data_IF_925718390273
#
_entry.id   IF_925718390273
#
_cell.length_a   1.000
_cell.length_b   1.000
_cell.length_c   1.000
_cell.angle_alpha   90.00
_cell.angle_beta   90.00
_cell.angle_gamma   90.00
#
_symmetry.space_group_name_H-M   'P 1'
#
loop_
_entity.id
_entity.type
_entity.pdbx_description
1 polymer ?
#
# COMPACT_ATOMS: atom_id res chain seq x y z
N UNK A 1 -17.39 -43.98 -40.32
CA UNK A 1 -18.62 -43.72 -39.40
C UNK A 1 -17.12 -42.96 -37.99
N UNK A 2 -17.59 -42.35 -37.64
CA UNK A 2 -16.55 -41.42 -36.42
C UNK A 2 -17.55 -42.07 -35.02
N UNK A 3 -17.01 -43.03 -34.22
CA UNK A 3 -17.39 -43.24 -33.22
C UNK A 3 -16.94 -41.96 -32.15
N UNK A 4 -17.83 -41.43 -31.92
CA UNK A 4 -18.18 -40.52 -30.69
C UNK A 4 -18.34 -41.19 -29.55
N UNK A 5 -16.95 -41.64 -29.04
CA UNK A 5 -17.09 -42.21 -27.43
C UNK A 5 -17.55 -40.78 -26.46
N UNK A 6 -18.95 -41.64 -25.92
CA UNK A 6 -19.73 -40.28 -25.17
C UNK A 6 -18.80 -40.60 -23.86
N UNK A 7 -18.50 -39.28 -22.96
CA UNK A 7 -18.19 -39.61 -21.79
C UNK A 7 -19.04 -40.14 -20.84
N UNK A 8 -19.11 -41.18 -19.85
CA UNK A 8 -19.26 -42.33 -19.29
C UNK A 8 -20.07 -41.04 -18.43
N UNK A 9 -21.39 -41.27 -17.66
CA UNK A 9 -21.72 -40.50 -16.29
C UNK A 9 -20.99 -40.63 -14.95
N UNK A 10 -21.37 -42.15 -15.11
CA UNK A 10 -19.60 -41.80 -13.85
C UNK A 10 -17.96 -41.36 -13.79
N UNK A 11 -17.88 -41.35 -15.28
CA UNK A 11 -16.84 -40.66 -14.78
C UNK A 11 -17.06 -39.13 -14.57
N UNK A 12 -18.02 -38.62 -14.96
CA UNK A 12 -18.10 -37.42 -14.70
C UNK A 12 -18.04 -36.76 -13.39
N UNK A 13 -19.06 -37.70 -12.55
CA UNK A 13 -18.98 -37.90 -11.31
C UNK A 13 -17.93 -38.51 -10.11
N UNK A 14 -17.46 -39.12 -10.61
CA UNK A 14 -16.05 -39.66 -9.77
C UNK A 14 -14.99 -37.99 -10.20
N UNK A 15 -14.99 -37.31 -11.18
CA UNK A 15 -13.98 -35.62 -11.21
C UNK A 15 -14.61 -35.34 -10.70
N UNK A 16 -15.68 -34.86 -10.73
CA UNK A 16 -15.98 -33.85 -9.40
C UNK A 16 -16.61 -33.52 -8.20
N UNK A 17 -16.02 -35.17 -7.68
CA UNK A 17 -16.28 -35.99 -6.59
C UNK A 17 -14.40 -35.58 -5.83
N UNK A 18 -13.80 -36.09 -6.55
CA UNK A 18 -12.35 -35.92 -6.32
C UNK A 18 -11.65 -34.76 -6.19
N UNK A 19 -12.64 -33.51 -7.37
CA UNK A 19 -11.96 -32.36 -7.28
C UNK A 19 -12.31 -31.56 -5.81
N UNK A 20 -13.87 -32.03 -5.85
CA UNK A 20 -14.17 -31.57 -4.57
C UNK A 20 -13.76 -31.64 -3.04
N UNK A 21 -12.86 -33.00 -2.76
CA UNK A 21 -12.02 -33.21 -2.13
C UNK A 21 -10.66 -32.35 -1.62
N UNK A 22 -9.94 -32.37 -3.33
CA UNK A 22 -8.88 -31.47 -3.02
C UNK A 22 -9.07 -30.05 -3.19
N UNK A 23 -10.15 -29.60 -3.24
CA UNK A 23 -10.41 -27.85 -3.01
C UNK A 23 -10.69 -27.81 -1.48
N UNK A 24 -11.44 -28.92 -0.84
CA UNK A 24 -11.68 -28.69 0.87
C UNK A 24 -10.57 -28.78 1.60
N UNK A 25 -9.54 -29.08 0.82
CA UNK A 25 -8.23 -29.50 1.98
C UNK A 25 -7.17 -28.30 1.30
N UNK A 26 -7.22 -27.52 0.32
CA UNK A 26 -6.89 -26.50 -0.12
C UNK A 26 -6.99 -24.91 0.12
N UNK A 27 -7.90 -24.96 0.40
CA UNK A 27 -8.66 -23.80 0.34
C UNK A 27 -8.40 -23.13 1.54
N UNK A 28 -7.96 -23.49 2.89
CA UNK A 28 -7.60 -22.91 4.42
C UNK A 28 -6.45 -21.77 3.92
N UNK A 29 -4.93 -23.02 3.83
CA UNK A 29 -3.86 -22.73 3.40
C UNK A 29 -3.94 -21.74 2.21
N UNK A 30 -4.80 -21.43 0.98
CA UNK A 30 -4.60 -20.78 0.16
C UNK A 30 -5.62 -19.02 1.05
N UNK A 31 -6.03 -18.97 1.90
CA UNK A 31 -6.48 -17.82 2.58
C UNK A 31 -5.36 -17.48 3.53
N UNK A 32 -4.58 -18.37 4.13
CA UNK A 32 -3.33 -18.18 5.46
C UNK A 32 -2.11 -17.37 4.24
N UNK A 33 -1.82 -18.02 3.18
CA UNK A 33 -1.10 -17.22 2.21
C UNK A 33 -1.12 -16.50 1.09
N UNK A 34 -2.41 -15.97 1.08
CA UNK A 34 -3.02 -14.78 1.01
C UNK A 34 -3.10 -13.59 1.98
N UNK A 35 -3.30 -13.68 3.10
CA UNK A 35 -2.97 -12.61 4.22
C UNK A 35 -1.61 -12.43 4.26
N UNK A 36 -0.55 -13.60 4.24
CA UNK A 36 1.02 -13.70 4.08
C UNK A 36 1.75 -12.46 3.03
N UNK A 37 1.04 -13.02 2.25
CA UNK A 37 0.90 -12.32 0.64
C UNK A 37 1.04 -10.92 1.01
N UNK A 38 -0.07 -10.37 1.40
CA UNK A 38 -0.72 -8.80 1.51
C UNK A 38 0.05 -8.51 2.50
N UNK A 39 0.80 -8.80 3.61
CA UNK A 39 1.73 -8.45 4.73
C UNK A 39 3.23 -8.01 3.99
N UNK A 40 3.52 -9.14 3.29
CA UNK A 40 4.79 -8.90 2.95
C UNK A 40 5.13 -7.59 1.84
N UNK A 41 3.82 -7.49 0.97
CA UNK A 41 3.40 -6.47 0.25
C UNK A 41 3.75 -4.95 1.08
N UNK A 42 3.04 -5.28 2.28
CA UNK A 42 2.84 -3.67 2.70
C UNK A 42 4.07 -3.57 3.56
N UNK A 43 4.77 -4.26 3.71
CA UNK A 43 6.67 -4.39 4.31
C UNK A 43 7.11 -3.96 3.05
N UNK A 44 7.44 -4.25 1.62
CA UNK A 44 8.02 -4.02 0.66
C UNK A 44 7.81 -2.29 0.52
N UNK A 45 6.52 -2.00 0.59
CA UNK A 45 5.81 -0.70 0.26
C UNK A 45 6.31 -0.04 1.38
N UNK A 46 6.48 -0.32 2.89
CA UNK A 46 6.90 0.34 4.22
C UNK A 46 8.07 0.87 3.43
N UNK A 47 9.15 -0.30 3.10
CA UNK A 47 10.67 0.37 3.03
C UNK A 47 10.41 0.79 1.74
N UNK A 48 10.49 0.81 0.72
CA UNK A 48 10.09 2.29 -0.36
C UNK A 48 9.75 3.08 0.38
N UNK A 49 8.84 3.87 1.20
CA UNK A 49 8.17 4.71 1.51
C UNK A 49 9.96 5.15 2.44
N UNK A 50 9.83 4.38 3.28
CA UNK A 50 11.01 4.44 3.86
C UNK A 50 12.92 5.38 2.92
N UNK A 51 12.79 4.77 2.28
CA UNK A 51 14.00 5.03 1.27
C UNK A 51 13.42 6.30 -0.04
N UNK A 52 12.11 6.31 -0.06
CA UNK A 52 11.72 7.52 -1.05
C UNK A 52 11.93 8.73 0.69
N UNK A 53 11.33 8.91 1.11
CA UNK A 53 11.57 9.96 2.50
C UNK A 53 13.03 10.38 2.92
N UNK A 54 13.54 9.20 2.91
CA UNK A 54 15.26 9.37 3.27
C UNK A 54 15.83 9.96 1.86
N UNK A 55 15.26 9.42 0.93
CA UNK A 55 15.87 10.10 -0.26
C UNK A 55 15.75 11.67 -0.71
N UNK A 56 14.35 12.32 -0.37
CA UNK A 56 14.06 13.41 -0.64
C UNK A 56 14.63 14.23 0.56
N UNK A 57 14.74 13.64 2.00
CA UNK A 57 15.63 14.52 2.49
C UNK A 57 17.16 14.58 2.28
N UNK A 58 17.50 13.55 1.68
CA UNK A 58 19.48 13.63 1.57
C UNK A 58 19.49 14.75 0.40
N UNK A 59 18.71 14.88 -0.54
CA UNK A 59 18.38 16.09 -1.45
C UNK A 59 18.21 17.48 -1.07
N UNK A 60 17.26 17.62 0.20
CA UNK A 60 17.05 19.18 0.91
C UNK A 60 18.33 19.43 1.26
N UNK A 61 19.23 18.59 2.07
CA UNK A 61 20.26 18.96 3.19
C UNK A 61 21.18 19.13 1.84
N UNK A 62 21.55 18.84 0.31
CA UNK A 62 22.49 19.19 -0.20
C UNK A 62 22.25 20.19 -0.58
N UNK A 63 21.12 21.07 -1.20
CA UNK A 63 20.30 22.10 -0.81
C UNK A 63 20.16 22.80 -0.03
N UNK A 64 20.40 22.75 0.98
CA UNK A 64 20.51 23.38 2.63
C UNK A 64 18.99 23.47 3.20
N UNK A 65 18.11 23.08 2.52
CA UNK A 65 16.58 23.46 3.23
C UNK A 65 16.05 22.46 4.12
N UNK A 66 16.61 21.24 4.59
CA UNK A 66 16.77 20.34 5.77
C UNK A 66 16.38 20.67 7.22
N UNK A 67 16.16 21.82 7.18
CA UNK A 67 15.77 22.63 8.52
C UNK A 67 15.01 23.71 8.39
N UNK A 68 14.53 23.99 7.12
CA UNK A 68 12.71 24.60 6.78
C UNK A 68 11.81 23.99 7.49
N UNK A 69 10.93 24.80 8.31
CA UNK A 69 9.85 24.06 8.86
C UNK A 69 8.87 23.78 7.65
N UNK A 70 8.68 24.69 6.39
CA UNK A 70 8.04 24.21 5.39
C UNK A 70 8.85 25.07 4.06
N UNK A 71 9.26 24.15 3.22
CA UNK A 71 9.60 24.54 1.87
C UNK A 71 8.32 24.31 1.08
N UNK A 72 8.08 25.30 -0.18
CA UNK A 72 7.48 25.02 -1.23
C UNK A 72 8.23 24.79 -2.66
N UNK A 73 7.59 23.72 -3.35
CA UNK A 73 7.77 23.13 -5.09
C UNK A 73 9.39 23.23 -4.82
N UNK A 74 9.99 22.29 -4.08
CA UNK A 74 11.36 21.85 -3.88
C UNK A 74 11.56 20.64 -5.35
N UNK A 75 12.20 20.47 -6.07
CA UNK A 75 12.10 19.41 -7.06
C UNK A 75 12.77 18.39 -6.90
N UNK A 76 12.18 17.76 -7.42
CA UNK A 76 12.82 15.95 -7.04
C UNK A 76 12.56 15.04 -8.53
N UNK A 77 13.27 14.66 -9.20
CA UNK A 77 12.86 13.83 -10.42
C UNK A 77 12.16 14.68 -10.89
N UNK A 78 12.03 15.85 -11.60
CA UNK A 78 11.15 16.56 -12.04
C UNK A 78 9.82 16.68 -12.07
N UNK A 79 9.30 16.40 -10.50
CA UNK A 79 8.21 16.66 -9.95
C UNK A 79 8.26 17.79 -8.68
N UNK A 80 7.23 18.37 -8.49
CA UNK A 80 7.41 19.52 -7.00
C UNK A 80 6.60 18.87 -5.99
N UNK A 81 7.53 18.90 -5.00
CA UNK A 81 7.23 18.55 -3.53
C UNK A 81 7.36 19.82 -2.79
N UNK A 82 6.47 19.68 -1.88
CA UNK A 82 6.44 20.63 -0.43
C UNK A 82 7.24 19.76 0.09
N UNK A 83 8.31 20.03 1.05
CA UNK A 83 8.97 19.77 2.30
C UNK A 83 8.77 20.30 3.55
N UNK A 84 8.68 19.36 4.71
CA UNK A 84 8.79 19.84 6.21
C UNK A 84 9.75 19.07 6.57
N UNK A 85 10.55 19.87 7.04
CA UNK A 85 12.66 19.47 7.96
C UNK A 85 12.76 18.65 6.99
N UNK A 86 12.94 18.76 5.68
CA UNK A 86 13.25 18.08 4.20
C UNK A 86 12.78 17.00 3.95
N UNK A 87 11.45 16.62 4.44
CA UNK A 87 11.04 15.14 3.78
C UNK A 87 9.43 15.71 3.84
N UNK A 88 9.48 14.60 2.32
CA UNK A 88 8.08 15.32 1.67
C UNK A 88 6.94 15.33 2.22
N UNK A 89 5.56 15.85 2.27
CA UNK A 89 4.30 16.17 2.88
C UNK A 89 3.69 14.48 2.58
N UNK A 90 2.86 14.03 3.18
CA UNK A 90 2.39 13.05 3.07
C UNK A 90 1.02 13.55 1.74
N UNK A 91 0.04 14.56 2.44
CA UNK A 91 -1.16 15.11 1.62
C UNK A 91 -1.12 16.51 1.46
N UNK A 92 0.03 17.27 0.25
CA UNK A 92 0.09 18.32 0.44
C UNK A 92 -1.52 18.81 -0.12
N UNK A 93 -1.37 20.20 -0.23
CA UNK A 93 -2.97 20.66 -0.66
C UNK A 93 -2.33 21.36 -2.58
N UNK A 94 -1.51 21.22 -2.64
CA UNK A 94 -0.22 21.51 -4.04
C UNK A 94 0.84 20.70 -4.55
N UNK A 95 1.02 20.38 -5.32
CA UNK A 95 2.36 19.41 -6.03
C UNK A 95 1.76 17.99 -5.61
N UNK A 96 3.53 17.22 -5.52
CA UNK A 96 3.13 16.19 -5.23
C UNK A 96 3.50 15.20 -4.10
N UNK A 97 2.66 14.28 -3.74
CA UNK A 97 2.71 13.31 -2.06
C UNK A 97 3.98 13.06 -2.02
N UNK A 98 4.86 12.17 -1.19
CA UNK A 98 5.81 11.64 -0.41
C UNK A 98 5.63 9.97 -1.63
N UNK A 99 4.16 9.54 -2.18
CA UNK A 99 3.50 8.39 -2.70
C UNK A 99 3.43 8.55 -4.13
N UNK A 100 3.86 10.15 -4.65
CA UNK A 100 4.76 9.75 -5.61
C UNK A 100 6.06 9.50 -6.20
N UNK A 101 6.78 9.26 -4.73
CA UNK A 101 7.96 8.75 -5.37
C UNK A 101 8.16 7.37 -5.40
N UNK A 102 6.97 6.68 -4.59
CA UNK A 102 6.79 5.34 -4.49
C UNK A 102 6.05 4.33 -6.10
N UNK A 103 7.22 3.34 -6.49
CA UNK A 103 6.26 2.64 -7.21
C UNK A 103 5.32 1.58 -6.88
N UNK A 104 3.90 1.69 -6.71
CA UNK A 104 2.86 1.18 -6.17
C UNK A 104 2.42 0.19 -7.17
N UNK A 105 1.76 -1.05 -6.79
CA UNK A 105 1.11 -2.19 -7.11
C UNK A 105 -0.43 -1.65 -7.58
N UNK A 106 -0.99 -1.90 -8.63
CA UNK A 106 -2.50 -1.54 -9.23
C UNK A 106 -3.78 -2.41 -7.68
N UNK A 107 -3.06 -3.20 -7.04
CA UNK A 107 -3.51 -3.34 -5.92
C UNK A 107 -3.72 -2.48 -4.36
N UNK A 108 -2.80 -2.07 -4.31
CA UNK A 108 -2.49 -0.64 -3.09
C UNK A 108 -3.11 0.48 -3.59
N UNK A 109 -4.12 0.79 -2.39
CA UNK A 109 -4.85 2.13 -2.78
C UNK A 109 -4.33 3.29 -1.98
N UNK A 110 -4.01 4.34 -1.74
CA UNK A 110 -3.73 5.27 -1.47
C UNK A 110 -4.52 6.17 -0.80
N UNK A 111 -4.94 6.66 0.43
CA UNK A 111 -5.90 7.25 1.11
C UNK A 111 -5.30 8.78 1.89
N UNK A 112 -5.31 9.36 1.35
CA UNK A 112 -4.79 10.72 2.49
C UNK A 112 -5.34 10.83 3.65
N UNK A 113 -4.97 10.94 4.76
CA UNK A 113 -5.33 10.71 6.27
C UNK A 113 -5.60 9.45 7.33
N UNK A 114 -6.68 8.77 7.88
CA UNK A 114 -6.02 7.45 8.82
C UNK A 114 -6.74 6.76 8.12
N UNK A 115 -6.93 6.51 6.89
CA UNK A 115 -7.50 4.90 6.57
C UNK A 115 -9.30 5.17 7.03
N UNK A 116 -10.16 5.61 7.47
CA UNK A 116 -11.16 5.51 7.49
C UNK A 116 -11.85 6.45 7.06
N UNK A 117 -11.24 7.90 5.95
CA UNK A 117 -11.91 8.96 5.62
C UNK A 117 -10.81 8.76 4.64
N UNK A 118 -10.95 9.12 3.66
CA UNK A 118 -9.81 9.70 2.77
C UNK A 118 -10.14 11.39 2.42
N UNK A 119 -9.09 11.91 3.42
CA UNK A 119 -9.27 13.48 4.03
C UNK A 119 -7.84 14.60 3.01
N UNK A 120 -8.06 14.97 1.52
CA UNK A 120 -7.06 15.30 0.79
C UNK A 120 -6.33 16.62 1.87
N UNK A 121 -6.14 16.62 2.78
CA UNK A 121 -5.23 17.52 3.34
C UNK A 121 -5.01 16.66 4.88
N UNK A 122 -3.98 16.26 5.12
CA UNK A 122 -3.76 15.70 6.12
C UNK A 122 -2.23 15.43 6.45
N UNK A 123 -1.94 15.21 7.75
CA UNK A 123 -0.37 15.20 8.11
C UNK A 123 -0.04 13.69 7.63
N UNK A 124 -1.01 12.85 7.40
CA UNK A 124 -0.86 11.22 7.21
C UNK A 124 -1.82 11.14 5.45
N UNK A 125 -0.93 9.76 5.02
CA UNK A 125 -1.47 9.38 4.07
C UNK A 125 -0.89 7.82 4.30
N UNK A 126 -1.97 6.85 3.96
CA UNK A 126 -1.73 5.60 4.37
C UNK A 126 -2.25 4.31 3.02
N UNK A 127 -0.99 3.84 2.77
CA UNK A 127 -1.44 2.92 1.73
C UNK A 127 -1.80 1.61 2.30
N UNK A 128 -2.82 1.13 1.42
CA UNK A 128 -3.03 -0.33 2.01
C UNK A 128 -4.05 -0.93 0.75
N UNK A 129 -4.62 -2.64 1.19
CA UNK A 129 -5.83 -3.10 0.90
C UNK A 129 -7.17 -2.58 1.15
N UNK A 130 -8.10 -1.86 0.12
CA UNK A 130 -9.36 -1.54 0.46
C UNK A 130 -10.43 -2.72 1.43
N UNK A 131 -10.70 -2.87 1.95
CA UNK A 131 -12.30 -3.70 2.68
C UNK A 131 -13.23 -3.10 1.94
N UNK A 132 -13.32 -4.00 0.96
CA UNK A 132 -14.65 -3.36 -0.15
C UNK A 132 -16.04 -4.58 0.79
N UNK A 133 -15.47 -5.01 2.15
CA UNK A 133 -16.96 -5.22 2.83
C UNK A 133 -17.37 -4.64 3.50
N UNK A 134 -16.87 -3.61 4.49
CA UNK A 134 -16.87 -2.56 5.29
C UNK A 134 -16.64 -1.45 4.72
N UNK A 135 -17.30 -1.01 3.53
CA UNK A 135 -17.58 -0.06 3.17
C UNK A 135 -16.43 1.20 3.06
N UNK A 136 -15.62 0.93 1.75
CA UNK A 136 -14.70 1.45 1.21
C UNK A 136 -13.87 2.48 2.24
N UNK A 137 -13.44 1.58 3.14
CA UNK A 137 -12.30 2.27 4.07
C UNK A 137 -11.09 0.92 3.86
N UNK A 138 -10.14 1.90 3.88
CA UNK A 138 -8.57 1.14 4.97
C UNK A 138 -8.58 0.74 5.76
N UNK A 139 -9.56 -0.63 5.76
CA UNK A 139 -9.49 -1.54 7.09
C UNK A 139 -8.61 -2.19 8.00
N UNK A 140 -7.58 -1.74 8.42
CA UNK A 140 -6.65 -2.84 9.29
C UNK A 140 -5.93 -3.47 8.55
N UNK A 141 -5.39 -2.94 7.23
CA UNK A 141 -4.10 -3.58 6.58
C UNK A 141 -3.61 -2.61 5.75
N UNK A 142 -2.58 -1.79 6.40
CA UNK A 142 -1.95 -0.81 5.38
C UNK A 142 -0.76 -0.45 5.95
N UNK A 143 -0.02 0.67 5.33
CA UNK A 143 1.36 1.37 5.75
C UNK A 143 0.76 2.65 6.41
N UNK A 144 0.93 3.29 6.96
CA UNK A 144 0.95 5.15 7.30
C UNK A 144 2.33 5.86 7.43
N UNK A 145 2.07 6.67 6.63
CA UNK A 145 3.14 7.57 6.76
C UNK A 145 2.36 9.29 7.38
N UNK A 146 3.31 9.57 8.78
CA UNK A 146 3.30 10.59 9.45
C UNK A 146 4.35 11.60 8.75
N UNK A 147 3.89 12.77 8.54
CA UNK A 147 4.91 13.75 8.46
C UNK A 147 5.35 13.97 9.69
N UNK A 148 6.89 15.03 9.57
CA UNK A 148 7.47 15.63 10.82
C UNK A 148 5.74 16.53 11.40
N UNK A 149 6.55 16.74 12.81
CA UNK A 149 6.04 17.71 13.01
C UNK A 149 6.90 18.34 14.04
N UNK A 150 6.59 19.65 15.06
CA UNK A 150 7.18 20.27 15.78
C UNK A 150 7.65 19.42 16.83
N UNK A 151 9.13 19.12 17.17
CA UNK A 151 9.49 18.30 17.97
C UNK A 151 9.95 16.51 17.99
N UNK A 152 9.30 16.23 16.81
CA UNK A 152 9.78 15.25 15.74
C UNK A 152 10.09 15.24 13.99
N UNK A 153 11.25 15.83 13.99
CA UNK A 153 11.79 16.59 12.81
C UNK A 153 11.93 14.84 11.89
N UNK A 154 11.40 13.83 12.17
CA UNK A 154 11.38 12.96 11.00
C UNK A 154 10.05 12.16 11.09
N UNK A 155 9.22 11.79 10.04
CA UNK A 155 8.66 11.19 9.42
C UNK A 155 8.26 9.53 10.49
N UNK A 156 7.28 9.15 10.46
CA UNK A 156 6.89 8.13 11.57
C UNK A 156 6.29 7.38 10.35
N UNK A 157 6.63 6.07 10.36
CA UNK A 157 6.16 4.69 9.08
C UNK A 157 5.33 3.69 10.07
N UNK A 158 4.18 3.21 10.02
CA UNK A 158 4.07 2.27 10.61
C UNK A 158 3.05 1.57 10.30
N UNK A 159 2.71 0.12 10.36
CA UNK A 159 2.15 -0.79 9.71
C UNK A 159 0.85 -1.46 10.20
N UNK A 160 -0.26 -0.92 10.19
CA UNK A 160 -0.90 -2.07 10.79
C UNK A 160 -1.68 -3.18 9.90
N UNK A 161 -1.64 -4.26 9.94
CA UNK A 161 -1.83 -5.60 9.62
C UNK A 161 -3.22 -6.69 10.23
N UNK A 162 -4.19 -6.16 10.93
CA UNK A 162 -5.14 -7.02 11.71
C UNK A 162 -6.07 -7.16 10.80
N UNK A 163 -6.12 -6.79 9.62
CA UNK A 163 -7.16 -6.90 8.98
C UNK A 163 -6.13 -7.27 7.91
N UNK A 164 -5.55 -7.75 7.51
CA UNK A 164 -4.84 -8.95 6.38
C UNK A 164 -5.04 -10.22 6.90
#
# INVERSE_FOLDING_TARGET
>A
MRNVKGFTLIELVIVIVILGILSAIAMPKLIDMSKDAKIAALEGTSASLQEAAKGAYLKSVVSGDNKAATTNLFEINGNFFDLKYGYPLAAPEIGSSVVDLVELSDKLEVCPGDGTSCDSSSDKVVIGFLDKEKGETLAQCFVRYTEPKDGELHPTIEMETSGC
#
